data_IF_307136364887
#
_entry.id   IF_307136364887
#
_cell.length_a   1.000
_cell.length_b   1.000
_cell.length_c   1.000
_cell.angle_alpha   90.00
_cell.angle_beta   90.00
_cell.angle_gamma   90.00
#
_symmetry.space_group_name_H-M   'P 1'
#
loop_
_entity.id
_entity.type
_entity.pdbx_description
1 polymer ?
#
# COMPACT_ATOMS: atom_id res chain seq x y z
N UNK A 1 41.21 16.79 21.98
CA UNK A 1 41.43 18.34 22.88
C UNK A 1 41.04 19.38 22.87
N UNK A 2 40.34 19.73 24.56
CA UNK A 2 39.59 20.76 24.99
C UNK A 2 40.14 21.41 24.76
N UNK A 3 40.78 22.28 24.19
CA UNK A 3 41.03 23.79 23.59
C UNK A 3 40.13 24.54 23.09
N UNK A 4 39.37 25.23 23.76
CA UNK A 4 38.19 26.26 23.54
C UNK A 4 39.07 27.36 22.25
N UNK A 5 39.82 27.65 21.87
CA UNK A 5 40.66 28.38 20.55
C UNK A 5 41.30 27.57 19.52
N UNK A 6 41.05 26.21 19.15
CA UNK A 6 41.75 25.10 18.41
C UNK A 6 40.43 25.89 17.09
N UNK A 7 41.88 25.53 15.99
CA UNK A 7 40.76 25.44 14.60
C UNK A 7 39.84 24.29 14.93
N UNK A 8 38.56 24.61 14.40
CA UNK A 8 37.50 23.54 14.12
C UNK A 8 37.52 22.75 12.93
N UNK A 9 38.42 23.24 11.99
CA UNK A 9 38.60 22.55 10.61
C UNK A 9 39.99 21.60 10.58
N UNK A 10 40.79 22.11 11.51
CA UNK A 10 42.25 20.97 11.84
C UNK A 10 41.35 19.98 12.62
N UNK A 11 40.92 20.52 13.56
CA UNK A 11 40.37 19.43 14.74
C UNK A 11 39.20 19.18 15.00
N UNK A 12 38.37 19.17 14.28
CA UNK A 12 36.94 18.66 14.60
C UNK A 12 36.46 18.32 16.02
N UNK A 13 35.23 18.50 16.30
CA UNK A 13 34.16 18.41 17.10
C UNK A 13 32.97 17.95 16.79
N UNK A 14 32.09 17.54 16.18
CA UNK A 14 31.01 17.20 15.52
C UNK A 14 29.95 16.71 16.71
N UNK A 15 28.84 17.84 16.66
CA UNK A 15 27.79 17.05 17.28
C UNK A 15 26.97 16.84 16.71
N UNK A 16 26.66 15.67 15.78
CA UNK A 16 25.94 14.95 14.22
C UNK A 16 24.84 15.26 14.60
N UNK A 17 24.15 15.28 16.19
CA UNK A 17 22.76 15.18 16.20
C UNK A 17 22.26 16.94 16.39
N UNK A 18 23.29 17.65 16.83
CA UNK A 18 22.98 19.15 17.18
C UNK A 18 22.91 19.86 15.29
N UNK A 19 24.03 18.87 14.74
CA UNK A 19 24.03 19.47 13.40
C UNK A 19 23.12 19.37 12.34
N UNK A 20 22.60 18.29 12.38
CA UNK A 20 21.44 17.54 11.56
C UNK A 20 20.02 17.62 11.80
N UNK A 21 19.74 17.65 13.12
CA UNK A 21 18.70 18.02 13.53
C UNK A 21 17.89 19.20 14.74
N UNK A 22 17.02 19.89 13.98
CA UNK A 22 15.75 21.17 15.01
C UNK A 22 15.81 20.55 16.19
N UNK A 23 15.54 21.01 16.84
CA UNK A 23 15.20 20.93 18.62
C UNK A 23 13.61 20.46 18.70
N UNK A 24 12.79 21.19 17.85
CA UNK A 24 11.52 21.04 17.60
C UNK A 24 11.16 20.68 16.15
N UNK A 25 9.64 19.99 15.87
CA UNK A 25 9.25 20.38 15.34
C UNK A 25 7.42 20.10 15.01
N UNK A 26 6.47 21.17 13.98
CA UNK A 26 5.18 21.26 14.62
C UNK A 26 4.81 20.49 13.22
N UNK A 27 3.98 19.49 13.76
CA UNK A 27 2.99 18.78 13.60
C UNK A 27 1.37 19.47 13.29
N UNK A 28 0.90 19.33 12.75
CA UNK A 28 -0.91 19.50 12.48
C UNK A 28 -1.60 18.33 12.00
N UNK A 29 -2.91 17.94 12.73
CA UNK A 29 -3.77 17.34 11.99
C UNK A 29 -5.63 18.14 12.73
N UNK A 30 -5.97 18.02 11.21
CA UNK A 30 -7.17 18.45 11.39
C UNK A 30 -8.40 17.31 10.83
N UNK A 31 -9.53 17.41 11.67
CA UNK A 31 -10.48 16.20 10.57
C UNK A 31 -11.86 17.00 11.29
N UNK A 32 -12.63 16.69 10.42
CA UNK A 32 -13.81 17.07 9.89
C UNK A 32 -14.77 16.38 10.20
N UNK A 33 -15.73 15.67 10.70
CA UNK A 33 -16.86 14.88 10.17
C UNK A 33 -18.46 15.47 10.53
N UNK A 34 -19.14 15.10 9.68
CA UNK A 34 -20.71 15.64 10.01
C UNK A 34 -21.09 14.42 9.81
N UNK A 35 -22.55 14.03 10.92
CA UNK A 35 -23.47 12.29 10.31
C UNK A 35 -24.47 13.63 10.34
N UNK A 36 -25.67 12.56 10.10
CA UNK A 36 -27.24 13.15 10.12
C UNK A 36 -28.32 12.14 9.32
N UNK A 37 -29.60 12.42 9.55
CA UNK A 37 -30.31 11.05 8.78
C UNK A 37 -31.30 11.11 8.96
N UNK A 38 -32.64 10.62 8.40
CA UNK A 38 -33.95 10.79 8.88
C UNK A 38 -34.58 9.36 8.29
N UNK A 39 -35.23 9.17 8.05
CA UNK A 39 -36.35 7.89 7.61
C UNK A 39 -36.03 7.62 5.76
N UNK A 40 -35.79 8.89 4.99
CA UNK A 40 -35.26 8.71 4.02
C UNK A 40 -34.01 8.41 3.99
N UNK A 41 -32.90 8.95 4.22
CA UNK A 41 -31.65 9.16 4.15
C UNK A 41 -30.51 9.48 5.36
N UNK A 42 -29.78 8.05 5.24
CA UNK A 42 -28.93 8.98 6.47
C UNK A 42 -27.43 8.74 5.83
N UNK A 43 -26.14 9.44 6.70
CA UNK A 43 -25.16 10.44 5.74
C UNK A 43 -23.81 10.31 7.01
N UNK A 44 -23.02 10.01 6.62
CA UNK A 44 -21.43 10.09 7.15
C UNK A 44 -20.64 10.83 6.68
N UNK A 45 -20.30 12.25 6.63
CA UNK A 45 -18.66 12.68 5.98
C UNK A 45 -17.85 13.07 6.55
N UNK A 46 -16.73 12.41 6.51
CA UNK A 46 -15.26 12.97 7.20
C UNK A 46 -14.06 13.13 6.19
N UNK A 47 -13.41 13.87 6.70
CA UNK A 47 -12.24 14.68 6.11
C UNK A 47 -11.18 15.10 7.13
N UNK A 48 -10.09 14.63 6.94
CA UNK A 48 -8.88 14.63 7.74
C UNK A 48 -7.70 14.79 7.10
N UNK A 49 -7.36 15.54 7.54
CA UNK A 49 -6.13 16.46 6.85
C UNK A 49 -5.05 16.58 8.03
N UNK A 50 -3.58 15.78 7.68
CA UNK A 50 -2.41 15.66 8.14
C UNK A 50 -1.33 16.24 7.92
N UNK A 51 -0.59 17.29 8.65
CA UNK A 51 0.57 17.48 8.01
C UNK A 51 2.13 17.44 8.75
N UNK A 52 2.58 16.38 8.74
CA UNK A 52 3.87 15.75 9.55
C UNK A 52 5.23 16.17 9.06
N UNK A 53 5.91 17.02 9.53
CA UNK A 53 7.07 17.46 9.15
C UNK A 53 8.38 17.15 10.28
N UNK A 54 9.61 16.94 9.33
CA UNK A 54 10.81 16.58 10.10
C UNK A 54 11.21 17.29 10.83
N UNK A 55 12.51 16.96 11.54
CA UNK A 55 12.89 17.94 12.39
C UNK A 55 14.63 17.81 11.71
N UNK A 56 14.27 17.78 10.35
CA UNK A 56 15.97 17.94 9.60
C UNK A 56 15.83 19.19 9.35
N UNK A 57 17.33 19.73 9.96
CA UNK A 57 18.04 21.36 9.45
C UNK A 57 17.85 21.40 7.90
N UNK A 58 17.73 22.66 7.51
CA UNK A 58 17.46 22.55 6.10
C UNK A 58 19.09 23.57 5.51
N UNK A 59 19.31 23.54 4.58
CA UNK A 59 20.59 23.63 3.75
C UNK A 59 20.37 24.97 3.22
N UNK A 60 20.69 26.28 3.87
CA UNK A 60 20.23 27.49 2.94
C UNK A 60 20.74 27.45 1.39
N UNK A 61 21.97 27.15 1.77
CA UNK A 61 22.24 26.95 -0.02
C UNK A 61 21.62 26.65 -1.06
N UNK A 62 21.15 25.24 -0.70
CA UNK A 62 20.53 24.74 -1.54
C UNK A 62 19.11 25.44 -2.17
N UNK A 63 18.73 25.06 -3.40
CA UNK A 63 17.19 25.58 -3.51
C UNK A 63 16.03 24.58 -3.31
N UNK A 64 16.12 23.84 -2.61
CA UNK A 64 15.34 22.84 -2.54
C UNK A 64 15.67 22.86 -0.64
N UNK A 65 14.09 21.97 -0.26
CA UNK A 65 13.86 21.69 1.19
C UNK A 65 14.49 19.72 0.79
N UNK A 66 15.52 19.90 2.46
CA UNK A 66 15.53 18.81 2.41
C UNK A 66 14.80 18.35 3.83
N UNK A 67 14.51 19.10 4.29
CA UNK A 67 13.36 18.02 5.45
C UNK A 67 12.29 17.56 4.72
N UNK A 68 12.01 16.91 5.82
CA UNK A 68 10.03 16.14 5.54
C UNK A 68 9.26 16.45 5.70
N UNK A 69 8.79 16.46 4.61
CA UNK A 69 7.18 16.95 4.76
C UNK A 69 6.00 16.06 4.46
N UNK A 70 5.75 15.42 4.95
CA UNK A 70 4.24 15.02 4.50
C UNK A 70 2.89 14.84 4.96
N UNK A 71 2.33 14.99 4.09
CA UNK A 71 0.87 15.48 3.99
C UNK A 71 -0.27 14.57 3.81
N UNK A 72 -1.01 14.09 4.39
CA UNK A 72 -2.29 13.25 4.41
C UNK A 72 -3.69 13.68 4.27
N UNK A 73 -4.25 13.77 3.01
CA UNK A 73 -5.87 13.99 2.97
C UNK A 73 -6.67 12.65 3.24
N UNK A 74 -7.49 12.41 3.86
CA UNK A 74 -8.17 11.22 3.98
C UNK A 74 -9.54 11.88 3.64
N UNK A 75 -10.66 11.51 2.60
CA UNK A 75 -11.90 11.92 2.11
C UNK A 75 -12.92 10.34 2.52
N UNK A 76 -13.74 10.65 3.46
CA UNK A 76 -14.68 9.79 3.08
C UNK A 76 -16.28 9.80 3.92
N UNK A 77 -17.12 9.04 2.60
CA UNK A 77 -18.86 9.92 2.39
C UNK A 77 -19.37 8.45 2.34
N UNK A 78 -20.31 8.21 3.49
CA UNK A 78 -21.36 7.23 3.56
C UNK A 78 -22.62 7.82 3.62
N UNK A 79 -23.34 7.52 1.87
CA UNK A 79 -24.79 8.19 2.01
C UNK A 79 -25.53 6.56 2.16
N UNK A 80 -26.60 6.00 2.87
CA UNK A 80 -28.03 5.45 2.51
C UNK A 80 -29.07 6.07 2.47
N UNK A 81 -29.57 5.54 1.24
CA UNK A 81 -30.90 6.15 0.98
C UNK A 81 -31.87 4.78 0.44
N UNK A 82 -33.02 5.54 1.75
CA UNK A 82 -33.96 4.93 1.63
C UNK A 82 -34.88 5.02 0.21
N UNK A 83 -34.96 4.78 -0.89
CA UNK A 83 -35.65 5.03 -2.24
C UNK A 83 -37.08 4.70 -2.15
N UNK A 84 -37.48 3.47 -1.73
CA UNK A 84 -39.04 3.10 -1.30
C UNK A 84 -38.68 2.06 0.02
N UNK A 85 -39.78 1.50 0.45
CA UNK A 85 -39.58 1.05 1.75
C UNK A 85 -39.42 -0.12 1.53
N UNK A 86 -38.81 -0.79 0.33
CA UNK A 86 -38.33 -1.96 -0.06
C UNK A 86 -36.95 -1.99 -0.50
N UNK A 87 -36.39 -0.91 -1.24
CA UNK A 87 -35.38 -0.45 -1.87
C UNK A 87 -34.11 0.53 -1.22
N UNK A 88 -33.12 0.19 -0.92
CA UNK A 88 -32.20 0.82 -0.12
C UNK A 88 -30.66 1.07 -0.99
N UNK A 89 -30.64 2.39 -1.73
CA UNK A 89 -29.11 2.79 -1.94
C UNK A 89 -27.93 3.14 -1.37
N UNK A 90 -26.83 2.39 -1.21
CA UNK A 90 -25.85 2.58 -0.40
C UNK A 90 -24.42 3.71 -1.34
N UNK A 91 -24.25 4.70 -0.82
CA UNK A 91 -22.80 5.24 -1.90
C UNK A 91 -22.06 5.30 -0.93
N UNK A 92 -21.10 4.69 -1.25
CA UNK A 92 -19.73 5.04 -0.26
C UNK A 92 -18.51 5.75 -1.41
N UNK A 93 -17.87 6.61 -0.61
CA UNK A 93 -16.49 6.91 -1.37
C UNK A 93 -15.76 7.06 -0.09
N UNK A 94 -14.31 6.76 -0.45
CA UNK A 94 -13.16 6.88 0.27
C UNK A 94 -11.83 6.97 -0.32
N UNK A 95 -11.44 8.29 -0.54
CA UNK A 95 -10.01 7.99 -0.94
C UNK A 95 -9.40 8.89 0.18
N UNK A 96 -7.60 8.50 0.02
CA UNK A 96 -6.27 8.54 0.34
C UNK A 96 -5.33 9.27 -0.17
N UNK A 97 -5.09 10.65 -0.40
CA UNK A 97 -3.65 11.21 -0.83
C UNK A 97 -2.74 11.63 -0.24
N UNK A 98 -1.86 10.84 -0.38
CA UNK A 98 -0.32 11.55 0.38
C UNK A 98 0.80 11.87 -0.66
N UNK A 99 1.16 12.82 -0.55
CA UNK A 99 2.61 13.52 -0.42
C UNK A 99 3.82 13.20 0.29
N UNK A 100 4.64 13.08 0.36
CA UNK A 100 5.76 13.57 0.73
C UNK A 100 6.78 13.79 0.27
N UNK A 101 7.83 14.73 0.54
CA UNK A 101 8.85 15.18 -0.32
C UNK A 101 9.71 15.27 1.04
N UNK A 102 11.17 14.67 1.02
CA UNK A 102 12.07 14.97 2.23
C UNK A 102 13.45 13.71 1.72
N UNK A 103 14.51 13.73 2.77
CA UNK A 103 15.47 13.07 2.22
C UNK A 103 15.41 11.65 1.50
N UNK A 104 16.77 11.56 0.62
CA UNK A 104 16.50 10.95 -0.27
C UNK A 104 16.71 9.08 0.71
N UNK A 105 17.24 8.95 1.53
CA UNK A 105 17.05 7.56 2.02
C UNK A 105 15.95 7.75 3.31
N UNK A 106 15.45 9.08 3.71
CA UNK A 106 14.38 9.05 4.55
C UNK A 106 14.96 9.90 6.03
N UNK A 107 14.38 10.26 7.02
CA UNK A 107 15.01 10.31 7.74
C UNK A 107 15.80 9.31 9.24
N UNK A 108 15.33 8.17 9.33
CA UNK A 108 15.72 6.98 9.65
C UNK A 108 17.09 6.71 9.71
N UNK A 109 17.52 6.72 8.53
CA UNK A 109 18.97 6.57 7.75
C UNK A 109 19.66 7.71 8.23
N UNK A 110 18.96 9.16 8.06
CA UNK A 110 20.15 10.01 8.61
C UNK A 110 20.78 10.13 9.89
N UNK A 111 19.05 9.63 11.28
CA UNK A 111 19.49 9.60 12.21
C UNK A 111 20.84 7.96 12.42
N UNK A 112 20.11 7.19 11.65
CA UNK A 112 21.43 6.20 11.86
C UNK A 112 22.84 6.55 11.89
N UNK A 113 22.91 6.92 10.80
CA UNK A 113 24.35 7.63 10.04
C UNK A 113 24.78 8.55 11.27
N UNK A 114 23.91 9.90 11.83
CA UNK A 114 24.74 10.40 12.58
C UNK A 114 25.15 9.71 14.24
N UNK A 115 24.52 8.14 14.57
CA UNK A 115 25.17 7.88 15.61
C UNK A 115 26.20 6.55 15.02
N UNK A 116 26.41 6.51 13.88
CA UNK A 116 27.58 5.83 13.56
C UNK A 116 29.04 6.54 12.56
N UNK A 117 28.86 7.92 12.81
CA UNK A 117 30.05 8.58 12.36
C UNK A 117 30.98 9.28 13.29
N UNK A 118 31.86 9.27 13.22
CA UNK A 118 32.75 9.47 14.41
C UNK A 118 33.15 10.77 14.21
N UNK A 119 32.97 11.94 15.67
CA UNK A 119 32.66 13.28 15.50
C UNK A 119 33.80 13.62 15.71
N UNK A 120 35.18 13.20 15.42
CA UNK A 120 36.36 14.25 15.25
C UNK A 120 37.05 13.78 13.91
N UNK A 121 36.21 13.01 13.21
CA UNK A 121 37.71 12.79 12.18
C UNK A 121 37.24 13.82 10.50
N UNK A 122 36.25 14.51 10.94
CA UNK A 122 35.93 15.26 9.52
C UNK A 122 34.94 16.73 10.09
N UNK A 123 34.83 17.53 9.93
CA UNK A 123 33.90 18.95 9.90
C UNK A 123 32.74 18.31 9.00
N UNK A 124 31.35 18.84 8.91
CA UNK A 124 30.39 18.67 8.44
C UNK A 124 30.89 18.90 7.25
N UNK A 125 31.67 20.05 7.10
CA UNK A 125 32.10 21.15 6.03
C UNK A 125 32.95 21.71 5.91
N UNK A 126 33.75 22.24 5.17
CA UNK A 126 35.05 22.85 5.16
C UNK A 126 34.54 24.33 5.01
N UNK A 127 35.48 25.50 5.39
CA UNK A 127 35.46 26.74 4.59
C UNK A 127 36.82 26.55 3.71
N UNK A 128 36.17 27.85 3.06
CA UNK A 128 37.03 27.09 1.62
C UNK A 128 38.40 27.87 1.54
N UNK A 129 39.54 27.23 1.54
CA UNK A 129 40.88 27.91 1.36
C UNK A 129 41.34 28.38 0.43
N UNK A 130 42.34 29.00 0.54
CA UNK A 130 43.25 29.47 -0.95
C UNK A 130 43.22 29.16 -1.91
N UNK A 131 42.62 27.74 -2.47
CA UNK A 131 42.69 27.16 -3.62
C UNK A 131 41.53 27.08 -4.30
N UNK A 132 40.01 26.97 -3.06
CA UNK A 132 38.85 27.00 -3.29
C UNK A 132 38.18 27.96 -2.69
N UNK A 133 38.25 29.71 -2.76
CA UNK A 133 37.43 30.65 -2.59
C UNK A 133 36.48 30.87 -3.48
N UNK A 134 36.98 30.36 -4.87
CA UNK A 134 36.03 30.83 -5.47
C UNK A 134 35.31 29.43 -6.09
N UNK A 135 35.17 28.70 -5.25
CA UNK A 135 34.27 27.37 -5.15
C UNK A 135 32.72 27.67 -4.65
N UNK A 136 31.81 27.15 -5.33
CA UNK A 136 30.27 27.60 -5.43
C UNK A 136 29.42 26.26 -4.64
N UNK A 137 30.01 25.44 -5.04
CA UNK A 137 29.55 24.01 -4.41
C UNK A 137 30.16 23.89 -2.38
N UNK A 138 29.58 22.67 -1.75
CA UNK A 138 29.46 22.67 -0.11
C UNK A 138 31.08 21.97 -0.46
N UNK A 139 32.30 22.24 0.49
CA UNK A 139 33.09 21.73 0.50
C UNK A 139 32.57 20.07 1.91
N UNK A 140 32.59 19.31 2.02
CA UNK A 140 32.01 18.56 2.38
C UNK A 140 33.49 17.77 3.03
N UNK A 141 33.32 17.78 4.33
CA UNK A 141 34.33 17.43 5.13
C UNK A 141 34.08 15.40 5.07
N UNK A 142 35.17 14.81 4.90
CA UNK A 142 35.53 13.50 4.85
C UNK A 142 37.09 12.89 4.97
N UNK A 143 37.09 11.95 5.52
CA UNK A 143 38.32 10.64 5.79
C UNK A 143 38.86 9.62 4.64
N UNK A 144 37.55 9.57 3.82
CA UNK A 144 37.52 8.34 3.17
C UNK A 144 39.11 7.96 2.00
N UNK A 145 39.38 7.17 2.23
CA UNK A 145 40.80 6.96 1.47
C UNK A 145 40.19 5.72 0.19
N UNK A 146 39.43 5.25 0.22
CA UNK A 146 39.12 4.10 -0.82
C UNK A 146 37.36 4.48 -0.98
N UNK A 147 37.30 5.60 -1.33
CA UNK A 147 35.63 6.11 -2.20
C UNK A 147 34.57 5.68 -1.03
N UNK A 148 34.86 5.50 0.32
CA UNK A 148 33.84 5.31 1.25
C UNK A 148 33.59 6.56 1.83
N UNK A 149 32.83 7.69 1.25
CA UNK A 149 32.35 8.96 2.10
C UNK A 149 30.80 8.81 2.66
N UNK A 150 31.25 8.71 3.95
CA UNK A 150 30.18 8.65 4.74
C UNK A 150 30.67 10.14 5.45
N UNK A 151 29.28 11.29 5.01
CA UNK A 151 29.02 12.02 6.05
C UNK A 151 27.81 12.32 6.00
N UNK A 152 27.15 12.27 7.01
CA UNK A 152 25.41 12.24 7.19
C UNK A 152 25.17 13.38 7.51
N UNK A 153 25.78 14.86 7.23
CA UNK A 153 24.98 16.12 6.78
C UNK A 153 25.11 16.17 5.16
N UNK A 154 26.25 16.12 4.49
CA UNK A 154 25.71 15.18 2.71
C UNK A 154 25.01 15.09 2.02
N UNK A 155 25.16 13.45 3.32
CA UNK A 155 23.44 12.35 2.97
C UNK A 155 22.19 13.23 2.86
N UNK A 156 22.37 14.06 4.22
CA UNK A 156 21.14 14.85 4.07
C UNK A 156 20.03 16.09 3.32
N UNK A 157 21.27 16.40 2.60
CA UNK A 157 21.35 18.10 1.87
C UNK A 157 21.76 17.86 -0.06
N UNK A 158 22.07 16.41 0.38
CA UNK A 158 22.34 16.21 -1.50
C UNK A 158 21.40 16.23 -2.04
N UNK A 159 19.90 16.36 -1.82
CA UNK A 159 18.74 15.62 -2.90
C UNK A 159 18.04 16.10 -2.07
N UNK A 160 16.03 15.73 -2.50
CA UNK A 160 15.40 14.89 -1.98
C UNK A 160 14.73 13.82 -3.14
N UNK A 161 13.59 13.62 -2.93
CA UNK A 161 12.78 12.57 -3.25
C UNK A 161 11.30 13.02 -3.20
N UNK A 162 10.38 12.86 -3.82
CA UNK A 162 8.73 13.17 -4.39
C UNK A 162 8.76 11.74 -4.05
N UNK A 163 7.42 11.59 -3.64
CA UNK A 163 6.43 10.00 -3.34
C UNK A 163 4.92 10.56 -3.51
N UNK A 164 4.55 10.43 -4.55
CA UNK A 164 2.66 10.68 -4.08
C UNK A 164 1.87 9.21 -4.64
N UNK A 165 1.01 9.41 -2.97
CA UNK A 165 0.37 7.58 -2.84
C UNK A 165 -1.25 8.35 -3.45
N UNK A 166 -1.54 7.98 -3.93
CA UNK A 166 -3.28 8.31 -4.54
C UNK A 166 -4.20 6.66 -4.08
N UNK A 167 -5.14 6.53 -3.18
CA UNK A 167 -6.03 5.38 -3.27
C UNK A 167 -7.44 5.81 -3.46
N UNK A 168 -8.23 5.40 -4.07
CA UNK A 168 -9.61 6.09 -4.53
C UNK A 168 -10.49 4.97 -5.15
N UNK A 169 -11.30 4.65 -3.62
CA UNK A 169 -12.74 3.80 -3.84
C UNK A 169 -13.71 4.14 -3.79
N UNK A 170 -14.80 3.80 -4.96
CA UNK A 170 -16.14 4.49 -4.90
C UNK A 170 -17.11 2.90 -5.36
N UNK A 171 -18.39 2.61 -4.07
CA UNK A 171 -18.61 1.70 -4.20
C UNK A 171 -20.41 2.47 -4.34
N UNK A 172 -21.24 1.52 -5.16
CA UNK A 172 -22.85 1.64 -5.18
C UNK A 172 -23.17 0.30 -4.76
N UNK A 173 -24.03 0.32 -4.07
CA UNK A 173 -24.64 -0.90 -3.64
C UNK A 173 -26.22 -0.48 -3.86
N UNK A 174 -26.94 -1.40 -4.37
CA UNK A 174 -28.38 -1.44 -4.18
C UNK A 174 -28.74 -2.82 -2.99
N UNK A 175 -29.59 -2.51 -3.00
CA UNK A 175 -30.35 -3.70 -2.13
C UNK A 175 -32.25 -3.69 -1.92
N UNK A 176 -32.55 -4.60 -2.64
CA UNK A 176 -34.23 -4.47 -2.65
C UNK A 176 -34.71 -6.06 -1.96
N UNK A 177 -35.91 -5.54 -1.01
CA UNK A 177 -36.70 -6.63 -0.32
C UNK A 177 -38.01 -7.43 -1.63
N UNK A 178 -37.60 -8.40 -2.35
CA UNK A 178 -38.63 -9.12 -3.32
C UNK A 178 -39.76 -9.69 -2.43
N UNK A 179 -40.10 -9.49 -1.00
CA UNK A 179 -41.15 -9.94 -0.75
C UNK A 179 -42.70 -9.97 -0.88
N UNK A 180 -42.93 -9.15 -2.10
CA UNK A 180 -44.03 -9.31 -2.87
C UNK A 180 -43.81 -10.05 -4.32
N UNK A 181 -42.41 -10.83 -4.30
CA UNK A 181 -42.34 -11.91 -4.97
C UNK A 181 -42.75 -13.38 -4.17
N UNK A 182 -41.76 -13.41 -3.62
CA UNK A 182 -41.94 -14.70 -2.28
C UNK A 182 -41.26 -14.08 -1.36
N UNK A 183 -41.89 -14.12 -0.16
CA UNK A 183 -41.21 -13.58 1.25
C UNK A 183 -39.99 -14.34 1.73
N UNK A 184 -39.20 -13.64 1.72
CA UNK A 184 -37.80 -13.85 2.35
C UNK A 184 -36.66 -13.77 0.79
N UNK A 185 -37.41 -13.75 -0.05
CA UNK A 185 -36.15 -13.20 -1.28
C UNK A 185 -35.75 -11.81 -1.11
N UNK A 186 -34.40 -11.64 -1.30
CA UNK A 186 -33.31 -10.39 -1.32
C UNK A 186 -32.16 -10.33 -2.28
N UNK A 187 -32.45 -9.10 -3.39
CA UNK A 187 -31.71 -9.30 -4.13
C UNK A 187 -30.35 -8.03 -3.70
N UNK A 188 -30.02 -8.61 -4.09
CA UNK A 188 -28.31 -6.74 -3.86
C UNK A 188 -27.59 -6.63 -5.18
N UNK A 189 -27.15 -5.24 -5.83
CA UNK A 189 -26.51 -5.35 -6.90
C UNK A 189 -25.38 -4.59 -6.07
N UNK A 190 -24.04 -4.52 -6.61
CA UNK A 190 -22.86 -4.06 -5.83
C UNK A 190 -22.31 -3.35 -7.41
N UNK A 191 -21.88 -2.09 -7.08
CA UNK A 191 -20.23 -1.79 -7.94
C UNK A 191 -19.08 -1.59 -7.41
N UNK A 192 -18.21 -1.49 -7.19
CA UNK A 192 -16.93 -1.17 -6.62
C UNK A 192 -16.06 -0.45 -7.78
N UNK A 193 -15.59 0.43 -7.50
CA UNK A 193 -14.40 0.95 -8.51
C UNK A 193 -13.36 1.45 -7.61
N UNK A 194 -12.18 0.55 -7.97
CA UNK A 194 -11.02 1.12 -7.45
C UNK A 194 -9.57 1.88 -8.04
N UNK A 195 -8.85 2.99 -7.90
CA UNK A 195 -7.93 4.10 -8.74
C UNK A 195 -6.64 3.68 -7.61
N UNK A 196 -5.85 3.27 -7.69
CA UNK A 196 -4.60 3.37 -6.97
C UNK A 196 -3.81 3.84 -8.04
N UNK A 197 -2.68 5.08 -7.26
CA UNK A 197 -1.21 5.64 -8.41
C UNK A 197 -0.03 5.68 -7.10
N UNK A 198 0.92 5.31 -8.03
CA UNK A 198 2.18 5.54 -6.72
C UNK A 198 3.10 5.94 -7.76
N UNK A 199 3.86 7.22 -7.71
CA UNK A 199 4.70 7.24 -7.59
C UNK A 199 6.24 7.89 -6.96
N UNK A 200 7.46 7.57 -7.49
CA UNK A 200 8.36 8.12 -6.91
C UNK A 200 9.38 8.72 -8.01
N UNK A 201 10.20 10.34 -7.57
CA UNK A 201 10.85 10.91 -8.11
C UNK A 201 12.12 11.38 -7.55
N UNK A 202 13.43 11.26 -8.00
CA UNK A 202 14.51 11.67 -6.87
C UNK A 202 15.24 13.23 -8.08
N UNK A 203 15.57 13.87 -6.98
CA UNK A 203 16.58 14.96 -7.52
C UNK A 203 17.85 14.88 -6.43
N UNK A 204 19.34 14.83 -6.68
CA UNK A 204 20.32 14.54 -6.49
C UNK A 204 21.63 15.12 -7.09
N UNK A 205 22.16 15.64 -6.22
CA UNK A 205 23.94 15.93 -6.88
C UNK A 205 24.76 14.93 -6.10
N UNK A 206 25.64 15.14 -6.81
CA UNK A 206 27.11 13.86 -6.53
C UNK A 206 27.83 14.85 -5.89
N UNK A 207 28.15 14.71 -4.14
CA UNK A 207 28.57 15.55 -2.93
C UNK A 207 30.02 15.55 -3.47
N UNK A 208 30.81 16.64 -3.78
CA UNK A 208 32.52 16.63 -3.34
C UNK A 208 32.56 16.95 -1.80
N UNK A 209 33.82 15.81 -1.69
CA UNK A 209 33.66 15.27 -0.40
C UNK A 209 35.50 16.09 -0.46
N UNK A 210 35.98 16.28 0.67
CA UNK A 210 37.60 17.24 1.10
C UNK A 210 37.96 16.63 2.31
N UNK A 211 39.34 16.75 2.41
CA UNK A 211 40.17 16.40 3.25
C UNK A 211 41.12 17.35 3.90
N UNK A 212 41.51 17.55 4.76
CA UNK A 212 42.68 18.07 5.01
C UNK A 212 44.27 17.92 4.33
N UNK A 213 44.42 18.21 3.42
CA UNK A 213 45.98 18.24 2.89
C UNK A 213 47.23 18.62 4.07
N UNK A 214 46.89 19.76 4.69
CA UNK A 214 48.38 20.39 5.59
C UNK A 214 47.38 21.17 6.60
N UNK A 215 48.26 21.60 8.06
CA UNK A 215 47.60 22.38 9.12
C UNK A 215 49.10 22.80 9.16
N UNK A 216 49.31 24.17 9.15
CA UNK A 216 50.15 25.06 9.97
C UNK A 216 49.60 25.55 10.91
N UNK A 217 50.02 24.86 12.44
CA UNK A 217 49.97 25.35 13.52
C UNK A 217 50.51 26.55 14.01
N UNK A 218 51.48 27.56 13.26
CA UNK A 218 51.84 28.42 13.82
C UNK A 218 51.17 29.66 13.17
N UNK A 219 50.84 29.54 11.71
CA UNK A 219 50.03 30.48 10.99
C UNK A 219 48.38 30.65 11.31
N UNK A 220 47.90 29.44 11.86
CA UNK A 220 46.94 28.62 11.87
C UNK A 220 45.94 28.67 10.57
N UNK A 221 46.54 28.32 9.29
CA UNK A 221 46.59 28.12 8.41
C UNK A 221 46.47 26.45 7.53
N UNK A 222 45.26 26.14 6.74
CA UNK A 222 45.06 24.66 6.09
C UNK A 222 45.14 24.86 5.08
N UNK A 223 45.47 23.48 4.57
CA UNK A 223 44.77 23.34 2.80
C UNK A 223 44.13 22.24 2.45
N UNK A 224 42.96 22.41 1.91
CA UNK A 224 42.46 21.18 1.68
C UNK A 224 42.76 20.58 0.04
N UNK A 225 42.18 19.51 0.17
CA UNK A 225 42.57 18.30 -1.20
C UNK A 225 41.12 17.68 -1.45
N UNK A 226 40.79 18.06 -2.85
CA UNK A 226 38.99 17.18 -2.88
C UNK A 226 39.86 15.40 -2.89
N UNK A 227 38.76 15.09 -2.65
CA UNK A 227 38.35 13.45 -2.72
C UNK A 227 37.88 12.79 -4.18
N UNK A 228 37.29 13.05 -3.98
CA UNK A 228 36.70 12.88 -5.45
C UNK A 228 36.28 13.87 -6.55
N UNK A 229 37.23 14.53 -7.65
CA UNK A 229 37.01 15.78 -8.19
C UNK A 229 36.56 15.88 -9.21
N UNK A 230 36.67 14.13 -9.88
CA UNK A 230 36.03 14.16 -11.26
C UNK A 230 34.42 13.40 -10.94
N UNK A 231 33.74 13.26 -9.37
CA UNK A 231 32.67 12.19 -9.34
C UNK A 231 31.59 13.46 -8.84
N UNK A 232 31.73 14.23 -8.43
CA UNK A 232 30.97 15.54 -8.01
C UNK A 232 30.12 16.51 -8.66
N UNK A 233 28.98 16.36 -8.24
CA UNK A 233 28.05 17.31 -9.81
C UNK A 233 27.83 18.48 -8.74
N UNK A 234 27.56 19.68 -9.25
CA UNK A 234 27.06 20.93 -9.11
C UNK A 234 25.23 21.23 -9.06
N UNK A 235 25.01 20.02 -10.24
CA UNK A 235 23.76 20.04 -10.71
C UNK A 235 22.74 19.17 -10.40
N UNK A 236 21.36 19.35 -10.15
CA UNK A 236 20.69 18.30 -9.82
C UNK A 236 20.23 16.94 -10.36
N UNK A 237 20.55 15.77 -10.54
CA UNK A 237 20.23 14.92 -11.75
C UNK A 237 18.79 14.25 -11.40
N UNK A 238 18.34 14.07 -12.37
CA UNK A 238 16.75 13.41 -12.30
C UNK A 238 16.60 11.97 -12.38
N UNK A 239 16.57 11.18 -11.55
CA UNK A 239 16.23 9.68 -11.31
C UNK A 239 14.82 9.59 -11.02
N UNK A 240 13.66 8.59 -12.24
CA UNK A 240 13.02 7.84 -12.01
C UNK A 240 12.83 7.12 -11.17
N UNK A 241 11.96 7.07 -10.36
CA UNK A 241 11.75 5.78 -9.54
C UNK A 241 11.02 4.93 -9.77
N UNK A 242 10.16 4.09 -8.90
CA UNK A 242 9.25 3.34 -9.05
C UNK A 242 7.65 4.43 -9.61
N UNK A 243 6.48 3.75 -10.47
CA UNK A 243 5.47 4.02 -11.01
C UNK A 243 4.53 2.85 -11.19
N UNK A 244 3.45 3.62 -10.40
CA UNK A 244 2.26 1.89 -10.29
C UNK A 244 1.13 2.54 -10.62
N UNK A 245 0.54 2.45 -11.87
CA UNK A 245 -0.98 2.45 -11.64
C UNK A 245 -1.37 1.53 -11.76
N UNK A 246 -2.70 1.26 -11.03
CA UNK A 246 -3.52 -0.17 -11.29
C UNK A 246 -5.46 0.82 -11.13
N UNK A 247 -6.29 0.19 -11.81
CA UNK A 247 -7.31 0.12 -11.93
C UNK A 247 -8.39 -1.00 -11.40
N UNK A 248 -9.06 -0.85 -10.78
CA UNK A 248 -10.21 -2.22 -10.47
C UNK A 248 -11.44 -1.79 -10.75
N UNK A 249 -12.38 -2.92 -11.46
CA UNK A 249 -13.74 -2.53 -11.77
C UNK A 249 -14.23 -4.12 -10.97
N UNK A 250 -15.48 -3.62 -10.10
CA UNK A 250 -15.78 -5.41 -9.46
C UNK A 250 -17.12 -4.83 -9.65
N UNK A 251 -17.95 -6.13 -9.90
CA UNK A 251 -19.40 -5.89 -9.92
C UNK A 251 -19.70 -7.57 -9.45
N UNK A 252 -21.15 -7.34 -8.59
CA UNK A 252 -21.69 -8.36 -7.77
C UNK A 252 -23.11 -8.19 -8.03
N UNK A 253 -23.87 -9.63 -8.52
CA UNK A 253 -25.02 -9.32 -8.20
C UNK A 253 -25.26 -10.40 -6.88
N UNK A 254 -26.54 -10.89 -6.25
CA UNK A 254 -26.52 -11.59 -5.34
C UNK A 254 -28.19 -11.92 -5.25
N UNK A 255 -28.43 -13.12 -5.18
CA UNK A 255 -30.21 -13.79 -4.34
C UNK A 255 -29.63 -14.49 -3.73
N UNK A 256 -30.20 -13.64 -2.30
CA UNK A 256 -30.73 -14.59 -1.15
C UNK A 256 -32.33 -14.82 -0.79
N UNK A 257 -32.42 -15.86 -0.71
CA UNK A 257 -34.20 -16.87 -0.06
C UNK A 257 -33.51 -16.92 1.49
N UNK A 258 -34.52 -16.83 1.88
CA UNK A 258 -34.28 -17.12 3.63
C UNK A 258 -36.15 -17.80 4.23
N UNK A 259 -36.81 -18.74 4.44
CA UNK A 259 -37.78 -19.12 4.67
C UNK A 259 -37.90 -20.41 5.99
N UNK A 260 -39.00 -19.94 6.89
CA UNK A 260 -39.15 -21.33 7.78
C UNK A 260 -40.99 -21.25 7.15
N UNK A 261 -40.89 -22.76 6.76
CA UNK A 261 -42.27 -23.08 6.21
C UNK A 261 -42.79 -24.19 7.31
N UNK A 262 -44.15 -23.90 7.83
CA UNK A 262 -45.02 -24.57 8.90
C UNK A 262 -43.78 -24.45 10.08
N UNK A 263 -43.03 -24.03 10.58
CA UNK A 263 -42.22 -24.07 11.79
C UNK A 263 -40.79 -25.07 11.94
N UNK A 264 -41.89 -26.34 10.96
CA UNK A 264 -40.43 -26.97 10.35
C UNK A 264 -38.96 -27.01 9.78
N UNK A 265 -39.90 -26.43 8.02
CA UNK A 265 -39.17 -27.07 6.97
C UNK A 265 -37.88 -25.62 7.11
N UNK A 266 -36.90 -25.00 7.28
CA UNK A 266 -35.94 -24.33 7.05
C UNK A 266 -34.93 -24.13 5.32
N UNK A 267 -35.79 -23.19 4.45
CA UNK A 267 -35.31 -23.15 3.41
C UNK A 267 -34.53 -21.87 3.44
N UNK A 268 -32.68 -22.68 3.06
CA UNK A 268 -32.63 -21.20 2.53
C UNK A 268 -31.84 -21.60 1.42
N UNK A 269 -31.26 -19.98 0.30
CA UNK A 269 -30.56 -20.23 -0.62
C UNK A 269 -29.90 -19.07 -1.26
N UNK A 270 -28.78 -19.22 -1.48
CA UNK A 270 -27.58 -17.92 -2.33
C UNK A 270 -26.99 -18.37 -3.68
N UNK A 271 -27.78 -17.36 -4.20
CA UNK A 271 -26.83 -16.97 -5.42
C UNK A 271 -25.99 -15.55 -5.59
N UNK A 272 -24.67 -15.93 -6.23
CA UNK A 272 -23.86 -14.61 -5.92
C UNK A 272 -22.91 -14.95 -7.97
N UNK A 273 -23.23 -14.05 -8.19
CA UNK A 273 -22.31 -14.09 -9.36
C UNK A 273 -21.59 -12.35 -9.43
N UNK A 274 -20.37 -12.57 -10.05
CA UNK A 274 -18.74 -11.28 -9.75
C UNK A 274 -18.09 -11.43 -11.15
N UNK A 275 -17.91 -9.98 -11.43
CA UNK A 275 -17.41 -10.15 -12.60
C UNK A 275 -16.67 -8.90 -12.26
N UNK A 276 -14.92 -9.40 -12.48
CA UNK A 276 -13.83 -8.54 -11.73
C UNK A 276 -12.63 -7.92 -12.66
N UNK A 277 -12.25 -7.30 -13.20
CA UNK A 277 -11.50 -6.43 -13.91
C UNK A 277 -10.63 -5.54 -12.95
N UNK A 278 -8.91 -6.11 -13.01
CA UNK A 278 -8.05 -5.63 -12.60
C UNK A 278 -6.65 -4.93 -13.74
N UNK A 279 -6.48 -3.92 -14.12
CA UNK A 279 -5.52 -3.09 -14.69
C UNK A 279 -4.30 -2.54 -14.46
N UNK A 280 -3.03 -3.18 -14.75
CA UNK A 280 -1.87 -2.09 -15.07
C UNK A 280 -1.34 -1.29 -15.71
N UNK A 281 -1.24 -0.07 -15.44
CA UNK A 281 -1.32 1.00 -17.07
C UNK A 281 0.23 1.14 -17.12
N UNK A 282 0.99 0.63 -16.81
CA UNK A 282 2.54 0.85 -16.75
C UNK A 282 3.46 -0.24 -16.27
N UNK A 283 2.86 -1.81 -17.18
CA UNK A 283 3.47 -2.53 -17.66
C UNK A 283 4.36 -2.72 -18.44
N UNK A 284 5.57 -3.42 -18.31
CA UNK A 284 6.77 -3.57 -19.79
C UNK A 284 6.80 -4.34 -20.55
N UNK A 285 5.41 -4.93 -20.85
CA UNK A 285 5.16 -5.92 -21.81
C UNK A 285 4.10 -6.11 -22.24
N UNK A 286 3.10 -6.77 -23.31
CA UNK A 286 2.29 -6.70 -23.67
C UNK A 286 1.45 -7.70 -22.86
N UNK A 287 1.92 -8.81 -22.77
CA UNK A 287 1.02 -9.59 -21.91
C UNK A 287 0.16 -9.51 -20.50
N UNK A 288 1.49 -9.01 -19.77
CA UNK A 288 1.24 -8.06 -18.44
C UNK A 288 0.51 -6.66 -18.16
N UNK A 289 0.15 -5.93 -19.34
CA UNK A 289 -0.39 -5.19 -20.14
C UNK A 289 -1.89 -5.44 -19.64
N UNK A 290 -2.27 -6.62 -20.43
CA UNK A 290 -3.70 -7.05 -20.46
C UNK A 290 -4.53 -7.54 -19.24
N UNK A 291 -5.82 -7.08 -18.90
CA UNK A 291 -6.56 -6.60 -17.64
C UNK A 291 -6.69 -8.41 -17.04
N UNK A 292 -6.32 -7.92 -15.86
CA UNK A 292 -6.80 -9.52 -15.06
C UNK A 292 -8.58 -9.47 -14.97
N UNK A 293 -9.16 -10.22 -15.35
CA UNK A 293 -10.53 -10.83 -15.22
C UNK A 293 -10.55 -12.02 -14.23
N UNK A 294 -11.65 -11.65 -13.97
CA UNK A 294 -12.81 -13.06 -13.12
C UNK A 294 -14.00 -12.70 -13.36
N UNK A 295 -14.39 -13.82 -13.88
CA UNK A 295 -16.53 -13.98 -13.68
C UNK A 295 -16.37 -15.46 -12.68
N UNK A 296 -17.14 -15.37 -12.08
CA UNK A 296 -17.55 -16.53 -11.10
C UNK A 296 -19.25 -16.22 -11.07
N UNK A 297 -19.85 -17.58 -10.86
CA UNK A 297 -20.97 -17.83 -10.38
C UNK A 297 -21.25 -18.92 -8.90
N UNK A 298 -21.59 -18.70 -8.19
CA UNK A 298 -21.50 -19.70 -7.17
C UNK A 298 -23.14 -19.38 -6.64
N UNK A 299 -23.42 -20.56 -6.01
CA UNK A 299 -24.49 -21.33 -5.06
C UNK A 299 -24.18 -22.04 -3.93
N UNK A 300 -25.37 -21.46 -3.54
CA UNK A 300 -25.44 -22.53 -1.56
C UNK A 300 -26.77 -22.33 -1.31
N UNK A 301 -26.84 -23.79 -0.95
CA UNK A 301 -28.66 -24.12 -0.92
C UNK A 301 -28.43 -24.74 0.46
N UNK A 302 -29.53 -24.47 1.43
CA UNK A 302 -29.39 -25.46 2.55
C UNK A 302 -30.91 -25.29 2.88
N UNK A 303 -31.26 -26.68 3.29
CA UNK A 303 -32.29 -27.34 3.89
C UNK A 303 -32.41 -28.04 5.18
N UNK A 304 -32.93 -27.64 6.33
CA UNK A 304 -33.29 -28.04 7.67
C UNK A 304 -34.73 -28.41 8.20
N UNK A 305 -35.03 -29.34 8.33
CA UNK A 305 -36.19 -30.52 8.39
C UNK A 305 -36.20 -30.25 10.51
N UNK A 306 -36.93 -29.55 11.00
CA UNK A 306 -37.17 -29.54 12.50
C UNK A 306 -35.84 -29.92 13.47
N UNK A 307 -35.07 -28.33 13.05
CA UNK A 307 -33.54 -28.66 13.63
C UNK A 307 -33.22 -29.71 13.72
N UNK A 308 -33.48 -30.53 13.17
CA UNK A 308 -32.86 -32.40 13.44
C UNK A 308 -32.10 -32.59 12.37
N UNK A 309 -32.33 -32.44 10.98
CA UNK A 309 -31.79 -32.78 9.58
C UNK A 309 -31.50 -31.69 8.91
N UNK A 310 -30.08 -31.64 8.44
CA UNK A 310 -29.54 -30.71 7.61
C UNK A 310 -28.95 -30.95 5.93
N UNK A 311 -29.31 -30.53 5.36
CA UNK A 311 -28.60 -30.82 3.87
C UNK A 311 -28.05 -29.45 3.30
N UNK A 312 -27.05 -29.55 3.02
CA UNK A 312 -26.29 -28.70 1.73
C UNK A 312 -25.59 -28.93 0.48
N UNK A 313 -26.16 -28.40 -0.48
CA UNK A 313 -25.73 -28.20 -1.78
C UNK A 313 -24.72 -26.55 -1.61
N UNK A 314 -23.63 -26.76 -2.21
CA UNK A 314 -22.67 -25.39 -3.09
C UNK A 314 -22.34 -25.77 -4.16
N UNK A 315 -22.34 -24.89 -4.83
CA UNK A 315 -21.17 -24.85 -6.42
C UNK A 315 -20.78 -23.42 -6.40
N UNK A 316 -19.87 -23.22 -7.53
CA UNK A 316 -18.78 -22.54 -8.18
C UNK A 316 -18.47 -22.95 -9.52
N UNK A 317 -19.10 -22.13 -10.24
CA UNK A 317 -18.36 -21.95 -11.35
C UNK A 317 -17.35 -20.78 -11.70
N UNK A 318 -16.29 -21.22 -11.65
CA UNK A 318 -15.16 -20.14 -11.80
C UNK A 318 -14.17 -20.32 -13.44
N UNK A 319 -14.57 -18.83 -13.85
CA UNK A 319 -13.22 -18.45 -14.80
C UNK A 319 -11.49 -18.39 -15.11
N UNK A 320 -10.74 -19.15 -15.54
CA UNK A 320 -9.63 -18.17 -15.42
C UNK A 320 -9.36 -18.08 -16.49
N UNK A 321 -8.61 -17.10 -16.78
CA UNK A 321 -7.51 -16.85 -18.38
C UNK A 321 -6.42 -17.06 -18.27
N UNK A 322 -6.20 -18.42 -16.86
CA UNK A 322 -4.91 -19.04 -17.38
C UNK A 322 -4.98 -20.18 -18.57
N UNK A 323 -5.93 -20.66 -18.86
CA UNK A 323 -6.41 -21.90 -19.26
C UNK A 323 -7.14 -21.01 -20.93
N UNK A 324 -6.83 -21.44 -21.99
CA UNK A 324 -7.56 -21.35 -23.21
C UNK A 324 -9.15 -21.70 -23.44
N UNK A 325 -9.90 -20.40 -23.83
CA UNK A 325 -11.52 -20.49 -24.25
C UNK A 325 -12.14 -21.49 -23.71
N UNK A 326 -12.27 -22.57 -23.83
CA UNK A 326 -12.87 -23.94 -24.21
C UNK A 326 -12.78 -24.53 -22.68
N UNK A 327 -11.70 -24.57 -21.99
CA UNK A 327 -11.73 -24.78 -20.73
C UNK A 327 -11.06 -23.97 -20.08
N UNK A 328 -11.48 -23.00 -19.75
CA UNK A 328 -11.74 -21.31 -19.35
C UNK A 328 -12.32 -21.61 -17.80
N UNK A 329 -13.49 -21.92 -17.81
CA UNK A 329 -14.73 -22.61 -16.91
C UNK A 329 -14.86 -23.98 -15.70
N UNK A 330 -14.73 -23.22 -15.02
CA UNK A 330 -14.26 -25.03 -13.65
C UNK A 330 -15.57 -25.18 -12.91
N UNK A 331 -16.42 -26.46 -13.11
CA UNK A 331 -17.49 -26.57 -11.76
C UNK A 331 -17.16 -27.20 -10.67
N UNK A 332 -17.45 -26.59 -9.76
CA UNK A 332 -16.71 -27.18 -7.81
C UNK A 332 -17.95 -27.39 -7.50
N UNK A 333 -18.89 -28.78 -7.44
CA UNK A 333 -19.77 -29.02 -6.66
C UNK A 333 -19.50 -29.75 -5.49
N UNK A 334 -20.22 -29.33 -4.03
CA UNK A 334 -20.11 -30.00 -3.13
C UNK A 334 -21.00 -30.15 -2.28
N UNK A 335 -21.45 -31.28 -1.38
CA UNK A 335 -22.21 -31.86 -0.76
C UNK A 335 -22.13 -31.53 0.75
N UNK A 336 -23.49 -31.42 1.36
CA UNK A 336 -23.53 -31.44 2.88
C UNK A 336 -24.00 -32.11 3.72
N UNK A 337 -24.06 -33.08 4.69
CA UNK A 337 -25.79 -33.63 5.17
C UNK A 337 -25.32 -33.86 6.97
N UNK A 338 -26.23 -33.67 7.63
CA UNK A 338 -25.82 -33.28 9.51
C UNK A 338 -27.38 -33.72 10.16
N UNK A 339 -27.04 -34.73 11.13
CA UNK A 339 -28.21 -34.50 11.71
C UNK A 339 -27.75 -34.41 13.26
N UNK A 340 -28.30 -33.41 13.68
CA UNK A 340 -28.12 -33.42 15.06
C UNK A 340 -29.39 -34.89 15.60
N UNK A 341 -28.48 -35.72 16.59
CA UNK A 341 -29.04 -36.75 17.27
C UNK A 341 -29.60 -36.14 18.56
N UNK A 342 -28.86 -35.05 19.05
CA UNK A 342 -29.78 -35.03 20.40
C UNK A 342 -30.77 -34.36 20.62
N UNK A 343 -31.08 -34.18 19.53
CA UNK A 343 -32.61 -33.32 18.76
C UNK A 343 -33.53 -34.54 18.65
N UNK A 344 -33.47 -35.67 19.00
CA UNK A 344 -34.91 -36.40 18.52
C UNK A 344 -34.82 -37.10 19.53
N UNK A 345 -36.19 -37.43 20.26
CA UNK A 345 -37.37 -37.66 20.91
C UNK A 345 -36.48 -38.57 21.48
N UNK A 346 -35.84 -39.57 21.38
CA UNK A 346 -35.45 -40.76 22.04
C UNK A 346 -33.61 -40.28 22.96
N UNK A 347 -33.58 -38.87 22.69
CA UNK A 347 -32.50 -38.71 23.48
C UNK A 347 -32.24 -37.67 24.31
N UNK A 348 -33.89 -37.27 25.06
CA UNK A 348 -34.17 -36.21 26.00
C UNK A 348 -34.30 -37.09 26.94
N UNK A 349 -34.16 -38.47 27.59
CA UNK A 349 -33.09 -39.11 28.86
C UNK A 349 -31.87 -38.75 28.99
N UNK A 350 -31.35 -38.18 28.12
CA UNK A 350 -29.63 -38.14 28.25
C UNK A 350 -29.32 -36.74 28.06
N UNK A 351 -30.63 -35.42 28.18
CA UNK A 351 -30.12 -34.02 27.81
C UNK A 351 -29.43 -34.08 28.87
N UNK A 352 -29.55 -34.08 30.09
CA UNK A 352 -28.21 -33.38 31.49
C UNK A 352 -27.03 -34.25 30.80
N UNK A 353 -26.72 -35.06 29.71
CA UNK A 353 -25.45 -35.45 29.90
C UNK A 353 -24.61 -35.08 28.76
N UNK A 354 -25.60 -35.41 27.48
CA UNK A 354 -25.00 -34.62 26.18
C UNK A 354 -26.23 -33.72 25.77
N UNK A 355 -25.97 -32.94 25.80
CA UNK A 355 -26.26 -31.40 25.77
C UNK A 355 -26.37 -31.30 24.18
N UNK A 356 -25.86 -31.83 23.06
CA UNK A 356 -25.03 -31.88 22.00
C UNK A 356 -24.78 -32.86 21.47
N UNK A 357 -25.02 -33.70 20.45
CA UNK A 357 -24.65 -34.66 19.53
C UNK A 357 -25.02 -34.56 17.90
N UNK A 358 -23.51 -34.26 17.43
CA UNK A 358 -24.45 -33.96 15.71
C UNK A 358 -23.41 -34.70 14.89
N UNK A 359 -23.72 -35.63 14.09
CA UNK A 359 -22.80 -36.28 12.92
C UNK A 359 -23.09 -35.21 11.71
N UNK A 360 -21.58 -35.03 11.05
CA UNK A 360 -21.80 -34.46 9.91
C UNK A 360 -21.19 -34.84 8.97
N UNK A 361 -21.22 -34.94 7.49
CA UNK A 361 -20.43 -35.42 6.35
C UNK A 361 -20.45 -34.82 5.12
N UNK A 362 -19.36 -34.19 4.72
CA UNK A 362 -19.82 -33.54 3.25
C UNK A 362 -18.22 -34.29 2.59
N UNK A 363 -18.88 -33.88 1.08
CA UNK A 363 -17.83 -34.28 0.34
C UNK A 363 -18.22 -33.29 -1.19
N UNK A 364 -16.65 -32.83 -1.68
CA UNK A 364 -16.95 -31.72 -2.79
C UNK A 364 -15.55 -31.44 -3.35
N UNK A 365 -16.00 -31.26 -4.82
CA UNK A 365 -14.65 -30.81 -5.85
C UNK A 365 -14.28 -28.89 -5.18
N UNK A 366 -12.92 -29.26 -5.26
CA UNK A 366 -12.27 -27.71 -5.40
C UNK A 366 -11.44 -27.52 -6.31
N UNK A 367 -11.38 -26.57 -7.25
CA UNK A 367 -10.38 -26.17 -7.79
C UNK A 367 -9.04 -24.96 -8.08
N UNK A 368 -7.92 -24.91 -8.52
CA UNK A 368 -6.80 -24.59 -8.05
C UNK A 368 -6.74 -24.24 -9.58
N UNK A 369 -6.51 -22.53 -10.03
CA UNK A 369 -5.58 -22.02 -11.47
C UNK A 369 -4.67 -21.87 -11.00
N UNK A 370 -3.65 -22.10 -9.99
CA UNK A 370 -2.45 -21.27 -9.23
C UNK A 370 -1.61 -22.39 -10.22
N UNK A 371 -1.12 -21.90 -11.31
CA UNK A 371 0.01 -22.48 -12.12
C UNK A 371 1.16 -21.82 -12.64
N UNK A 372 2.53 -21.83 -12.40
CA UNK A 372 3.29 -20.82 -12.56
C UNK A 372 3.42 -19.78 -11.26
N UNK A 373 3.87 -18.80 -11.45
CA UNK A 373 3.68 -17.37 -10.53
C UNK A 373 2.28 -16.02 -10.85
N UNK A 374 2.22 -15.47 -9.79
CA UNK A 374 0.65 -14.77 -10.09
C UNK A 374 0.60 -13.92 -11.54
N UNK A 375 2.23 -13.64 -12.18
CA UNK A 375 1.93 -12.97 -13.10
C UNK A 375 1.87 -13.54 -14.66
N UNK A 376 1.88 -14.96 -14.59
CA UNK A 376 1.80 -15.94 -15.60
C UNK A 376 0.24 -16.20 -16.18
N UNK A 377 -0.18 -15.90 -17.22
CA UNK A 377 -1.06 -16.05 -17.58
C UNK A 377 -0.86 -16.79 -19.57
N UNK A 378 -1.93 -17.00 -20.16
CA UNK A 378 -2.13 -17.26 -21.53
C UNK A 378 -1.18 -18.26 -21.87
N UNK A 379 -0.83 -19.47 -21.05
CA UNK A 379 -0.35 -20.37 -21.27
C UNK A 379 -0.07 -21.07 -22.46
N UNK A 380 -1.73 -21.17 -22.78
CA UNK A 380 -1.86 -21.46 -24.59
C UNK A 380 -1.58 -20.84 -25.58
N UNK A 381 -0.76 -19.37 -25.33
CA UNK A 381 -0.46 -18.63 -26.31
C UNK A 381 1.52 -19.46 -26.40
N UNK A 382 1.40 -19.68 -27.67
CA UNK A 382 2.58 -19.39 -28.18
C UNK A 382 3.24 -18.52 -28.27
N UNK A 383 5.06 -18.08 -27.73
CA UNK A 383 5.97 -17.23 -27.15
C UNK A 383 6.68 -17.85 -28.00
N UNK A 384 7.38 -16.14 -28.90
CA UNK A 384 8.29 -16.52 -29.81
C UNK A 384 9.45 -15.59 -29.40
N UNK A 385 10.52 -15.87 -28.97
CA UNK A 385 11.70 -14.90 -28.49
C UNK A 385 12.49 -15.12 -29.94
N UNK A 386 12.44 -13.55 -31.00
CA UNK A 386 13.22 -13.98 -32.14
C UNK A 386 14.55 -13.23 -31.95
N UNK A 387 14.85 -12.49 -30.50
CA UNK A 387 16.08 -11.72 -29.79
C UNK A 387 17.25 -12.41 -28.91
N UNK A 388 16.29 -13.68 -28.93
CA UNK A 388 17.56 -14.87 -28.22
C UNK A 388 18.64 -15.29 -28.61
N UNK A 389 19.52 -14.32 -28.08
CA UNK A 389 21.11 -14.84 -28.23
C UNK A 389 21.46 -16.56 -28.33
N UNK A 390 20.75 -17.00 -27.36
CA UNK A 390 21.36 -18.12 -27.25
C UNK A 390 20.61 -19.39 -28.25
N UNK A 391 19.96 -18.74 -29.17
CA UNK A 391 20.12 -19.78 -30.13
C UNK A 391 20.35 -19.69 -31.95
N UNK A 392 21.65 -18.68 -31.66
CA UNK A 392 22.27 -18.49 -32.32
C UNK A 392 23.86 -19.54 -33.08
#
# INVERSE_FOLDING_TARGET
SQDPNRNQMAYPTVNWFNELLEDYTLNSRFNFNVSGGGKIARYYLAATVNTDNGNLKIEPQNNFNNNINFNRISLRSNVNINLTPTTEVAVRFNGNFDDYNGPLNGGEEIYRQAMQTNPVLYPKYYEPDANYINTTHILFGNYGQFGDYLNPYANMVRGYKDESYNNVLATVEIKQNLDFITKGLKARGLINTSRYSFYNLERKYNPFYYTLANYDFQSDVYSLIALNPNQGTEYLEYNEGAKVISNSVYFEGSLNYNRIIKEKHNVSGMLVGIIRELKYANNGNLQTSLPYRNLGLSGRFTYALDSKYFAEFNFGLNGSERFARSERFGFFPSFGFGWYMSNEDFMDKYEDVITKLKFKGTYGLVGNDQIGSASDRFFYISQVNLNDGSMG
#
